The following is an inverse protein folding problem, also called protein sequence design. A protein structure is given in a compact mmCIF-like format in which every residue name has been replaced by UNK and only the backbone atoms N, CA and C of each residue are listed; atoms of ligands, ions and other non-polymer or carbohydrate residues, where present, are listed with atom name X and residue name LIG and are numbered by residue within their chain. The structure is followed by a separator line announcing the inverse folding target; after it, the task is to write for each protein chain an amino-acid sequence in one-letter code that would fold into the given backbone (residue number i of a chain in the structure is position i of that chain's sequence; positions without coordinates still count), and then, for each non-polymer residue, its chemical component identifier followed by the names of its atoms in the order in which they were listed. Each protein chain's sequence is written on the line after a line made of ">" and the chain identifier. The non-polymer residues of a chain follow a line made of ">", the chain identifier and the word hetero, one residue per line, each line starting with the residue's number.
data_IF_381507597146
#
_entry.id   IF_381507597146
#
_cell.length_a   1.000
_cell.length_b   1.000
_cell.length_c   1.000
_cell.angle_alpha   90.00
_cell.angle_beta   90.00
_cell.angle_gamma   90.00
#
_symmetry.space_group_name_H-M   'P 1'
#
loop_
_entity.id
_entity.type
_entity.pdbx_description
1 polymer ?
#
# COMPACT_ATOMS: atom_id res chain seq x y z
N UNK A 1 7.30 19.24 -4.59
CA UNK A 1 7.83 17.43 -4.76
C UNK A 1 6.67 17.00 -4.33
N UNK A 2 7.14 15.50 -4.74
CA UNK A 2 6.11 14.10 -4.58
C UNK A 2 5.76 13.67 -2.98
N UNK A 3 4.31 14.26 -2.96
CA UNK A 3 4.48 13.14 -1.67
C UNK A 3 3.76 11.86 -1.39
N UNK A 4 4.64 11.02 -0.94
CA UNK A 4 4.49 9.82 -0.73
C UNK A 4 4.12 9.12 0.81
N UNK A 5 3.41 8.22 0.42
CA UNK A 5 2.59 7.15 1.79
C UNK A 5 3.28 5.50 1.46
N UNK A 6 3.29 5.14 2.68
CA UNK A 6 3.77 3.55 2.81
C UNK A 6 2.93 2.52 3.31
N UNK A 7 2.42 1.54 3.23
CA UNK A 7 1.56 0.79 3.88
C UNK A 7 2.16 -0.01 4.42
N UNK A 8 1.93 -1.12 5.74
CA UNK A 8 2.71 -2.10 6.48
C UNK A 8 4.20 -1.93 7.03
N UNK A 9 4.20 -0.26 7.16
CA UNK A 9 5.53 0.31 7.94
C UNK A 9 5.81 -0.13 9.16
N UNK A 10 4.94 -1.45 10.20
CA UNK A 10 4.84 -1.62 11.15
C UNK A 10 5.69 -3.41 11.07
N UNK A 11 5.72 -3.56 9.48
CA UNK A 11 6.01 -5.14 9.95
C UNK A 11 7.87 -5.07 9.31
N UNK A 12 8.41 -5.95 8.46
CA UNK A 12 9.84 -5.79 8.26
C UNK A 12 10.05 -4.79 7.24
N UNK A 13 9.13 -5.42 5.90
CA UNK A 13 9.81 -4.89 4.89
C UNK A 13 9.55 -3.61 4.67
N UNK A 14 8.04 -2.59 5.17
CA UNK A 14 7.61 -1.54 4.87
C UNK A 14 8.28 -0.55 6.53
N UNK A 15 9.48 -1.52 7.69
CA UNK A 15 9.90 -0.79 8.58
C UNK A 15 10.96 -0.28 8.15
N UNK A 16 11.60 -1.32 7.01
CA UNK A 16 12.71 -0.77 6.02
C UNK A 16 12.84 -0.03 5.42
N UNK A 17 11.78 -0.05 4.62
CA UNK A 17 11.54 1.12 3.60
C UNK A 17 11.48 2.65 4.39
N UNK A 18 10.75 2.33 5.27
CA UNK A 18 10.03 3.27 6.16
C UNK A 18 11.96 4.46 7.15
N UNK A 19 12.45 3.45 6.79
CA UNK A 19 14.13 4.13 7.82
C UNK A 19 14.90 4.39 6.17
N UNK A 20 14.82 3.56 5.79
CA UNK A 20 15.98 3.95 4.26
C UNK A 20 15.48 4.78 3.96
N UNK A 21 14.22 5.75 3.51
CA UNK A 21 13.71 6.72 3.09
C UNK A 21 14.03 8.25 4.37
N UNK A 22 13.68 7.82 5.46
CA UNK A 22 14.65 8.83 6.12
C UNK A 22 15.77 8.89 6.60
N UNK A 23 16.71 8.18 6.25
CA UNK A 23 17.95 7.78 6.48
C UNK A 23 18.55 9.03 4.82
N UNK A 24 17.28 8.84 3.76
CA UNK A 24 17.89 9.88 2.97
C UNK A 24 17.24 11.17 2.58
N UNK A 25 16.66 11.39 3.84
CA UNK A 25 16.03 12.21 4.01
C UNK A 25 14.62 12.88 3.09
N UNK A 26 13.76 11.77 2.87
CA UNK A 26 13.09 11.79 2.24
C UNK A 26 11.52 11.56 2.99
N UNK A 27 10.93 12.64 3.34
CA UNK A 27 9.64 12.35 3.99
C UNK A 27 8.62 11.36 3.58
N UNK A 28 7.54 10.77 4.17
CA UNK A 28 6.85 10.05 3.69
C UNK A 28 5.59 9.86 4.85
N UNK A 29 4.13 9.81 4.22
CA UNK A 29 3.31 9.39 4.93
C UNK A 29 3.50 7.72 5.39
N UNK A 30 3.31 7.76 6.87
CA UNK A 30 3.19 5.83 7.08
C UNK A 30 1.75 5.56 7.39
N UNK A 31 1.34 5.04 7.11
CA UNK A 31 -0.11 4.76 6.73
C UNK A 31 -0.67 2.91 7.69
N UNK A 32 -0.70 3.35 8.44
CA UNK A 32 -0.51 1.67 9.97
C UNK A 32 -2.16 1.51 10.08
N UNK A 33 -2.10 0.79 10.87
CA UNK A 33 -4.14 0.46 11.45
C UNK A 33 -3.67 0.67 12.81
N UNK A 34 -2.41 0.51 13.42
CA UNK A 34 -2.04 0.85 14.68
C UNK A 34 -1.59 2.23 14.53
N UNK A 35 -1.47 3.66 14.97
CA UNK A 35 -0.32 4.23 14.39
C UNK A 35 0.85 4.45 15.53
N UNK A 36 -0.13 4.34 16.81
CA UNK A 36 1.15 4.05 18.11
C UNK A 36 2.33 3.02 17.41
N UNK A 37 2.45 2.16 16.45
CA UNK A 37 3.24 1.07 16.15
C UNK A 37 4.23 1.41 15.26
N UNK A 38 3.64 2.50 14.43
CA UNK A 38 4.63 2.81 13.54
C UNK A 38 5.65 3.23 13.90
N UNK A 39 7.08 3.55 12.96
CA UNK A 39 7.97 4.32 13.34
C UNK A 39 8.04 5.10 13.37
N UNK A 40 8.71 6.06 14.87
CA UNK A 40 9.09 7.37 14.44
C UNK A 40 10.54 7.77 13.98
N UNK A 41 10.36 8.06 12.91
CA UNK A 41 11.41 8.52 11.79
C UNK A 41 11.37 10.12 11.79
N UNK A 42 12.79 10.81 11.40
CA UNK A 42 12.48 12.01 10.68
C UNK A 42 11.96 12.52 10.11
N UNK A 43 11.12 13.25 9.56
CA UNK A 43 10.33 13.63 8.20
C UNK A 43 9.25 12.62 7.76
N UNK A 44 8.71 11.55 8.62
CA UNK A 44 7.61 10.91 8.78
C UNK A 44 6.42 11.37 9.59
N UNK A 45 5.41 11.38 9.01
CA UNK A 45 4.19 11.40 9.42
C UNK A 45 3.35 10.02 9.79
N UNK A 46 2.56 9.91 10.87
CA UNK A 46 1.90 8.98 10.38
C UNK A 46 0.18 9.08 10.45
N UNK A 47 -0.59 8.40 9.79
CA UNK A 47 -2.03 8.48 9.37
C UNK A 47 -2.90 7.12 10.07
N UNK A 48 -3.45 6.47 10.70
CA UNK A 48 -4.28 5.45 11.19
C UNK A 48 -4.76 5.34 9.69
N UNK A 49 -4.60 4.16 8.97
CA UNK A 49 -5.43 3.76 7.52
C UNK A 49 -5.52 2.04 7.74
N UNK A 50 -6.34 1.13 6.83
CA UNK A 50 -6.33 -0.27 6.82
C UNK A 50 -6.79 -0.13 5.86
N UNK A 51 -6.69 -1.32 5.39
CA UNK A 51 -7.05 -2.12 3.90
C UNK A 51 -8.87 -1.99 3.52
N UNK A 52 -9.20 -1.28 3.80
CA UNK A 52 -11.07 -0.75 3.93
C UNK A 52 -11.59 0.34 2.88
N UNK A 53 -12.75 0.78 2.57
CA UNK A 53 -13.15 1.84 2.39
C UNK A 53 -13.79 2.11 3.33
N UNK A 54 -13.41 3.38 3.61
CA UNK A 54 -13.49 4.45 4.43
C UNK A 54 -13.40 5.79 4.02
N UNK A 55 -13.87 6.98 4.60
CA UNK A 55 -13.81 8.46 4.44
C UNK A 55 -12.23 8.69 5.64
N UNK A 56 -11.85 8.01 6.77
CA UNK A 56 -10.59 8.27 7.30
C UNK A 56 -9.49 7.56 6.44
N UNK A 57 -9.65 6.27 5.65
CA UNK A 57 -8.74 6.01 4.91
C UNK A 57 -8.77 6.58 3.31
N UNK A 58 -9.69 7.36 3.04
CA UNK A 58 -9.36 7.95 2.00
C UNK A 58 -9.05 9.41 2.61
N UNK A 59 -9.24 10.22 3.83
CA UNK A 59 -8.81 11.23 4.29
C UNK A 59 -7.06 10.92 4.64
N UNK A 60 -6.42 9.26 4.94
CA UNK A 60 -5.06 9.39 5.28
C UNK A 60 -4.52 8.99 3.42
N UNK A 61 -5.39 9.01 2.84
CA UNK A 61 -4.33 9.15 1.51
C UNK A 61 -4.94 10.55 0.31
N UNK A 62 -5.52 11.34 1.14
CA UNK A 62 -5.45 12.25 0.48
C UNK A 62 -4.32 13.49 0.46
N UNK A 63 -3.89 14.26 -0.85
CA UNK A 63 -3.02 14.49 -1.24
C UNK A 63 -1.61 14.01 -1.29
N UNK A 64 -1.92 12.18 -1.79
CA UNK A 64 -0.38 11.32 -1.98
C UNK A 64 -0.32 11.23 -3.23
N UNK A 65 0.92 11.65 -3.65
CA UNK A 65 1.17 11.46 -5.58
C UNK A 65 1.63 10.19 -5.87
N UNK A 66 2.29 9.23 -5.17
CA UNK A 66 3.20 7.77 -4.70
C UNK A 66 2.42 7.17 -3.38
N UNK A 67 1.76 6.03 -3.73
CA UNK A 67 1.49 4.99 -2.34
C UNK A 67 2.63 3.72 -3.14
N UNK A 68 3.55 3.55 -1.58
CA UNK A 68 4.18 2.56 -2.02
C UNK A 68 3.11 1.30 -0.82
N UNK A 69 2.37 0.48 -1.54
CA UNK A 69 1.59 -0.41 -1.12
C UNK A 69 1.84 -1.88 -0.76
N UNK A 70 2.62 -2.13 0.16
CA UNK A 70 3.09 -3.40 0.87
C UNK A 70 1.61 -3.88 1.18
N UNK A 71 1.16 -5.19 0.35
CA UNK A 71 0.16 -5.86 0.42
C UNK A 71 -0.28 -6.57 2.12
N UNK A 72 -1.43 -6.83 1.80
CA UNK A 72 -1.85 -6.79 3.24
C UNK A 72 -1.59 -8.33 3.43
N UNK A 73 -1.96 -8.97 4.83
CA UNK A 73 -1.44 -10.41 5.12
C UNK A 73 -1.94 -11.14 4.96
N UNK A 74 -1.54 -12.66 4.45
CA UNK A 74 -2.78 -13.70 4.37
C UNK A 74 -3.80 -13.66 5.00
N UNK A 75 -5.17 -14.06 4.81
CA UNK A 75 -6.48 -14.05 5.49
C UNK A 75 -7.34 -14.16 4.44
N UNK A 76 -8.54 -14.88 4.69
CA UNK A 76 -9.35 -14.96 3.43
C UNK A 76 -9.99 -14.06 2.92
N UNK A 77 -10.04 -12.95 3.39
CA UNK A 77 -10.83 -11.47 3.26
C UNK A 77 -10.06 -10.54 2.87
N UNK A 78 -8.34 -11.00 1.90
CA UNK A 78 -7.42 -10.31 1.55
C UNK A 78 -8.14 -9.40 0.43
N UNK A 79 -8.76 -10.16 -0.54
CA UNK A 79 -8.75 -10.26 -2.04
C UNK A 79 -9.80 -9.02 -1.83
N UNK A 80 -10.53 -8.80 -0.89
CA UNK A 80 -11.91 -8.21 -0.46
C UNK A 80 -11.15 -6.94 0.07
N UNK A 81 -10.54 -6.81 1.17
CA UNK A 81 -9.47 -5.67 1.21
C UNK A 81 -9.16 -5.28 0.40
N UNK A 82 -8.13 -5.47 -0.25
CA UNK A 82 -7.53 -5.05 -1.58
C UNK A 82 -8.58 -4.10 -2.41
N UNK A 83 -9.86 -4.70 -2.72
CA UNK A 83 -9.97 -4.21 -3.50
C UNK A 83 -10.95 -3.16 -3.01
N UNK A 84 -11.74 -2.87 -1.80
CA UNK A 84 -11.87 -1.97 -0.87
C UNK A 84 -10.82 -0.74 -0.81
N UNK A 85 -9.73 -1.45 -0.66
CA UNK A 85 -8.28 0.18 -0.19
C UNK A 85 -8.23 0.52 -1.71
N UNK A 86 -8.08 0.02 -2.51
CA UNK A 86 -7.78 0.49 -4.30
C UNK A 86 -8.90 0.98 -4.59
N UNK A 87 -9.93 1.04 -4.36
CA UNK A 87 -11.09 1.81 -4.62
C UNK A 87 -11.09 3.32 -3.56
N UNK A 88 -10.74 3.57 -2.69
CA UNK A 88 -10.08 4.51 -1.71
C UNK A 88 -9.01 5.00 -2.10
N UNK A 89 -8.05 4.22 -2.51
CA UNK A 89 -6.81 4.79 -3.10
C UNK A 89 -7.18 6.12 -4.47
N UNK A 90 -8.14 5.05 -5.59
CA UNK A 90 -8.63 5.91 -6.69
C UNK A 90 -9.83 7.07 -5.78
N UNK A 91 -10.42 7.14 -5.55
CA UNK A 91 -11.20 8.55 -4.65
C UNK A 91 -10.65 9.01 -4.05
N UNK A 92 -9.74 9.21 -3.49
CA UNK A 92 -8.25 9.51 -2.89
C UNK A 92 -7.73 11.01 -3.78
N UNK A 93 -7.68 10.57 -4.74
CA UNK A 93 -6.59 10.92 -6.18
C UNK A 93 -5.21 10.44 -6.04
N UNK A 94 -5.01 9.27 -5.40
CA UNK A 94 -3.81 9.17 -5.82
C UNK A 94 -3.18 8.66 -7.19
N UNK A 95 -2.02 9.30 -7.36
CA UNK A 95 -1.45 8.96 -9.10
C UNK A 95 -0.94 8.23 -9.66
N UNK A 96 0.01 7.52 -8.49
CA UNK A 96 0.88 6.22 -8.70
C UNK A 96 0.63 5.29 -7.74
N UNK A 97 0.45 3.67 -7.92
CA UNK A 97 0.56 2.50 -7.07
C UNK A 97 1.77 1.89 -7.45
N UNK A 98 2.61 1.73 -6.23
CA UNK A 98 3.92 1.14 -6.45
C UNK A 98 3.19 -0.45 -5.48
N UNK A 99 3.08 -1.43 -6.20
CA UNK A 99 2.03 -2.69 -5.44
C UNK A 99 3.74 -3.89 -5.31
N UNK A 100 3.85 -3.76 -4.18
CA UNK A 100 4.52 -5.40 -3.67
C UNK A 100 3.52 -6.06 -3.91
N UNK A 101 4.53 -6.90 -4.99
CA UNK A 101 3.29 -7.94 -5.64
C UNK A 101 3.78 -9.33 -5.13
N UNK A 102 3.55 -10.26 -6.06
CA UNK A 102 4.57 -11.58 -5.54
C UNK A 102 4.85 -12.60 -6.92
N UNK A 103 6.24 -13.03 -6.70
CA UNK A 103 7.08 -13.85 -7.96
C UNK A 103 6.36 -14.37 -8.62
N UNK A 104 5.87 -14.58 -9.58
CA UNK A 104 4.99 -15.02 -10.68
C UNK A 104 3.65 -15.31 -10.05
N UNK A 105 3.62 -13.77 -10.17
CA UNK A 105 1.62 -13.59 -9.67
C UNK A 105 1.14 -13.82 -11.22
N UNK A 106 0.13 -15.13 -11.08
CA UNK A 106 -0.82 -15.48 -12.71
C UNK A 106 -1.94 -16.14 -12.04
N UNK A 107 -2.75 -16.08 -12.75
CA UNK A 107 -3.64 -16.66 -12.28
C UNK A 107 -4.21 -18.71 -12.66
N UNK A 108 -3.05 -18.32 -13.08
CA UNK A 108 -1.89 -20.21 -13.27
C UNK A 108 -1.25 -20.79 -12.25
N UNK A 109 -0.67 -19.67 -11.41
CA UNK A 109 -0.14 -20.15 -10.61
C UNK A 109 -0.18 -21.56 -9.35
N UNK A 110 0.58 -22.10 -9.21
CA UNK A 110 0.07 -23.36 -7.63
C UNK A 110 0.15 -22.72 -6.83
N UNK A 111 0.49 -21.92 -6.35
CA UNK A 111 0.46 -21.24 -5.44
C UNK A 111 -0.38 -19.80 -5.03
N UNK A 112 -1.45 -20.10 -3.95
CA UNK A 112 -2.46 -19.38 -3.52
C UNK A 112 -2.24 -18.11 -3.35
N UNK A 113 -1.14 -17.55 -2.96
CA UNK A 113 -1.03 -16.13 -2.65
C UNK A 113 -0.03 -15.72 -4.14
N UNK A 114 0.09 -15.91 -4.95
CA UNK A 114 0.62 -16.01 -6.27
C UNK A 114 -0.93 -15.49 -7.36
N UNK A 115 -1.89 -16.53 -6.75
CA UNK A 115 -2.79 -16.50 -7.19
C UNK A 115 -3.68 -15.27 -7.04
N UNK A 116 -3.58 -14.38 -5.66
CA UNK A 116 -4.69 -13.26 -4.72
C UNK A 116 -3.71 -12.65 -5.63
N UNK A 117 -2.52 -12.53 -5.46
CA UNK A 117 -1.61 -11.30 -5.91
C UNK A 117 -1.49 -10.97 -7.59
N UNK A 118 -1.91 -11.93 -8.65
CA UNK A 118 -2.54 -11.62 -9.81
C UNK A 118 -3.73 -11.06 -9.70
N UNK A 119 -4.52 -11.60 -8.88
CA UNK A 119 -5.74 -10.46 -8.93
C UNK A 119 -6.11 -9.40 -7.87
N UNK A 120 -5.14 -9.44 -7.54
CA UNK A 120 -4.79 -7.55 -7.40
C UNK A 120 -4.21 -6.77 -8.37
N UNK A 121 -3.36 -7.47 -9.01
CA UNK A 121 -2.42 -6.52 -9.85
C UNK A 121 -3.22 -6.38 -10.75
N UNK A 122 -4.46 -7.37 -11.18
CA UNK A 122 -5.37 -6.99 -12.53
C UNK A 122 -6.55 -6.05 -11.74
N UNK A 123 -7.08 -6.14 -10.82
CA UNK A 123 -7.54 -4.57 -10.33
C UNK A 123 -6.99 -3.42 -10.35
N UNK A 124 -5.69 -3.16 -10.00
CA UNK A 124 -5.20 -1.74 -10.32
C UNK A 124 -5.16 -1.76 -11.59
N UNK A 125 -4.98 -2.18 -12.59
CA UNK A 125 -5.16 -2.15 -13.90
C UNK A 125 -6.40 -1.50 -14.40
N UNK A 126 -7.81 -2.44 -13.85
CA UNK A 126 -8.99 -2.29 -14.42
C UNK A 126 -9.35 -0.78 -13.43
N UNK A 127 -8.87 -0.57 -12.94
CA UNK A 127 -9.37 0.94 -12.12
C UNK A 127 -8.15 2.12 -13.09
N UNK A 128 -7.75 1.86 -13.92
CA UNK A 128 -7.54 2.53 -14.03
C UNK A 128 -5.98 3.54 -13.66
N UNK A 129 -5.48 2.77 -12.69
CA UNK A 129 -4.69 3.47 -12.02
C UNK A 129 -3.19 3.90 -12.71
N UNK A 130 -2.39 4.73 -12.74
CA UNK A 130 -0.80 4.60 -12.27
C UNK A 130 -0.24 3.49 -11.93
N UNK A 131 0.86 2.05 -12.19
CA UNK A 131 1.22 1.58 -11.45
C UNK A 131 2.36 0.98 -11.63
N UNK A 132 3.09 0.69 -10.54
CA UNK A 132 4.55 -0.09 -11.01
C UNK A 132 4.04 -1.47 -10.29
N UNK A 133 4.64 -2.68 -10.58
CA UNK A 133 4.44 -3.99 -9.54
C UNK A 133 5.67 -4.68 -9.04
N UNK A 134 6.17 -4.25 -8.02
CA UNK A 134 7.45 -4.98 -7.49
C UNK A 134 7.09 -6.56 -7.13
N UNK A 135 8.20 -7.05 -7.12
CA UNK A 135 7.90 -9.07 -6.97
C UNK A 135 9.54 -9.51 -6.56
#
# INVERSE_FOLDING_TARGET
>A
MTTLAITGVTGHSGGFVAKELSEAGVAARHLARSPERAPKLAGATVKKCSYEYSDEVIAALSGIDVLFMISAKENPERLRQHRAFIDAVKVAGVKHIVYTSFYNASPSSTFTLARDHAVTEQYIKEKGLAYTFFA
#
